data_IF_444427019346
#
_entry.id   IF_444427019346
#
_cell.length_a   1.000
_cell.length_b   1.000
_cell.length_c   1.000
_cell.angle_alpha   90.00
_cell.angle_beta   90.00
_cell.angle_gamma   90.00
#
_symmetry.space_group_name_H-M   'P 1'
#
loop_
_entity.id
_entity.type
_entity.pdbx_description
1 polymer ?
#
# COMPACT_ATOMS: atom_id res chain seq x y z
N UNK A 1 -14.33 -13.44 8.56
CA UNK A 1 -13.32 -12.24 9.33
C UNK A 1 -12.15 -11.82 9.35
N UNK A 2 -12.07 -12.84 10.49
CA UNK A 2 -10.51 -12.49 11.24
C UNK A 2 -9.72 -12.64 10.25
N UNK A 3 -8.98 -13.56 9.28
CA UNK A 3 -8.32 -13.26 8.27
C UNK A 3 -7.93 -12.52 7.12
N UNK A 4 -9.50 -12.05 6.89
CA UNK A 4 -9.93 -10.56 6.12
C UNK A 4 -9.24 -9.74 6.98
N UNK A 5 -8.82 -9.15 8.27
CA UNK A 5 -8.42 -8.47 8.61
C UNK A 5 -6.71 -8.30 8.64
N UNK A 6 -5.95 -9.35 8.64
CA UNK A 6 -5.32 -10.20 8.94
C UNK A 6 -4.39 -9.55 7.49
N UNK A 7 -5.00 -9.77 6.48
CA UNK A 7 -4.25 -9.51 5.06
C UNK A 7 -4.75 -7.77 4.96
N UNK A 8 -5.25 -7.36 5.39
CA UNK A 8 -5.53 -5.37 5.34
C UNK A 8 -4.26 -5.55 6.85
N UNK A 9 -3.73 -5.77 7.66
CA UNK A 9 -2.83 -5.44 8.35
C UNK A 9 -1.53 -5.76 7.80
N UNK A 10 -1.34 -6.92 6.93
CA UNK A 10 0.06 -6.84 6.31
C UNK A 10 0.16 -5.86 5.09
N UNK A 11 -0.54 -5.58 4.20
CA UNK A 11 -0.63 -4.11 3.13
C UNK A 11 -0.36 -3.47 3.59
N UNK A 12 -0.86 -3.27 4.59
CA UNK A 12 -0.91 -1.71 6.27
C UNK A 12 0.88 -1.53 5.92
N UNK A 13 1.51 -2.89 6.61
CA UNK A 13 2.60 -2.50 7.01
C UNK A 13 3.91 -2.70 6.08
N UNK A 14 3.12 -3.27 4.39
CA UNK A 14 4.14 -3.56 3.51
C UNK A 14 3.98 -2.01 2.98
N UNK A 15 3.16 -1.20 3.49
CA UNK A 15 3.15 -0.12 2.55
C UNK A 15 4.41 0.95 3.48
N UNK A 16 4.00 1.23 4.86
CA UNK A 16 4.75 1.72 5.87
C UNK A 16 6.04 1.15 5.59
N UNK A 17 6.60 0.19 5.68
CA UNK A 17 8.16 -0.13 5.56
C UNK A 17 8.68 0.32 4.34
N UNK A 18 7.75 0.19 3.43
CA UNK A 18 8.60 0.86 1.99
C UNK A 18 8.47 2.24 1.91
N UNK A 19 7.54 2.81 2.64
CA UNK A 19 7.56 4.57 2.68
C UNK A 19 8.59 4.51 3.59
N UNK A 20 9.01 4.24 4.47
CA UNK A 20 10.29 4.49 5.80
C UNK A 20 11.53 3.98 4.94
N UNK A 21 11.73 2.79 4.00
CA UNK A 21 12.81 2.54 3.00
C UNK A 21 12.88 3.70 2.14
N UNK A 22 12.13 4.59 1.49
CA UNK A 22 11.77 5.64 0.48
C UNK A 22 12.34 6.54 0.92
N UNK A 23 12.08 6.85 2.59
CA UNK A 23 13.14 8.14 2.89
C UNK A 23 14.21 7.85 3.83
N UNK A 24 14.62 6.88 4.29
CA UNK A 24 15.95 6.82 4.60
C UNK A 24 17.05 6.26 3.11
N UNK A 25 16.55 5.64 1.96
CA UNK A 25 17.54 5.79 1.22
C UNK A 25 18.35 6.96 0.70
N UNK A 26 19.20 7.33 0.51
CA UNK A 26 20.52 8.22 -0.13
C UNK A 26 20.45 8.16 -1.37
N UNK A 27 20.67 7.13 -2.47
CA UNK A 27 20.95 6.86 -3.92
C UNK A 27 19.62 5.84 -4.15
N UNK A 28 19.13 6.42 -5.44
CA UNK A 28 17.87 5.43 -5.83
C UNK A 28 19.20 4.33 -6.80
N UNK A 29 18.20 3.07 -7.34
CA UNK A 29 18.61 1.61 -8.23
C UNK A 29 19.55 2.28 -9.01
N UNK A 30 19.49 3.64 -9.98
CA UNK A 30 20.23 4.04 -10.97
C UNK A 30 21.83 4.88 -10.54
N UNK A 31 22.06 4.96 -9.25
CA UNK A 31 23.56 5.75 -8.54
C UNK A 31 22.75 6.99 -8.13
N UNK A 32 21.53 7.65 -9.06
CA UNK A 32 21.26 8.69 -8.94
C UNK A 32 21.43 9.91 -7.13
N UNK A 33 21.14 10.74 -6.81
CA UNK A 33 21.11 11.36 -5.33
C UNK A 33 19.53 11.09 -5.33
N UNK A 34 19.18 10.95 -4.15
CA UNK A 34 17.72 11.30 -4.02
C UNK A 34 17.09 12.60 -2.91
N UNK A 35 17.22 13.13 -4.43
CA UNK A 35 16.59 14.58 -3.61
C UNK A 35 15.01 14.47 -2.96
N UNK A 36 14.89 15.21 -1.70
CA UNK A 36 13.61 15.39 -1.31
C UNK A 36 11.93 15.70 -2.36
N UNK A 37 12.53 16.20 -2.97
CA UNK A 37 11.46 16.53 -4.52
C UNK A 37 11.48 14.86 -5.03
N UNK A 38 12.31 14.17 -5.16
CA UNK A 38 12.16 13.00 -5.85
C UNK A 38 11.78 11.89 -4.71
N UNK A 39 11.99 12.06 -3.54
CA UNK A 39 11.20 11.34 -2.52
C UNK A 39 9.79 11.84 -2.30
N UNK A 40 9.40 12.78 -2.17
CA UNK A 40 7.96 12.80 -2.26
C UNK A 40 7.28 12.59 -3.28
N UNK A 41 7.82 12.64 -4.54
CA UNK A 41 7.44 12.08 -5.97
C UNK A 41 7.37 10.10 -5.86
N UNK A 42 7.90 9.90 -5.20
CA UNK A 42 8.40 8.83 -5.07
C UNK A 42 7.11 8.06 -4.27
N UNK A 43 7.34 8.78 -2.69
CA UNK A 43 6.14 8.19 -2.17
C UNK A 43 4.41 8.48 -2.59
N UNK A 44 4.36 10.06 -3.21
CA UNK A 44 3.09 10.12 -4.23
C UNK A 44 2.88 8.63 -5.32
N UNK A 45 3.46 8.28 -5.91
CA UNK A 45 3.57 6.87 -6.27
C UNK A 45 3.23 6.05 -5.59
N UNK A 46 3.86 5.79 -4.54
CA UNK A 46 3.61 4.65 -3.57
C UNK A 46 2.08 4.52 -2.61
N UNK A 47 1.87 5.92 -3.14
CA UNK A 47 0.66 6.23 -2.20
C UNK A 47 -0.89 5.77 -2.73
N UNK A 48 -0.54 6.58 -4.64
CA UNK A 48 -1.64 5.99 -5.45
C UNK A 48 -1.72 4.75 -5.35
N UNK A 49 -1.10 3.70 -5.62
CA UNK A 49 -0.61 2.21 -5.56
C UNK A 49 -1.45 1.98 -4.56
N UNK A 50 -1.17 2.36 -3.26
CA UNK A 50 -1.68 1.83 -1.96
C UNK A 50 -3.32 1.49 -2.30
N UNK A 51 -3.42 3.24 -2.76
CA UNK A 51 -4.97 3.70 -2.46
C UNK A 51 -5.58 2.33 -3.46
N UNK A 52 -5.01 2.14 -4.16
CA UNK A 52 -5.53 1.33 -5.82
C UNK A 52 -6.19 -0.06 -4.84
N UNK A 53 -4.82 -0.50 -3.87
CA UNK A 53 -5.08 -1.58 -3.44
C UNK A 53 -6.29 -1.73 -2.56
N UNK A 54 -6.09 -0.65 -1.81
CA UNK A 54 -7.34 -0.97 -0.78
C UNK A 54 -8.69 -0.38 -1.77
N UNK A 55 -8.60 0.17 -3.01
CA UNK A 55 -9.97 0.11 -3.40
C UNK A 55 -10.08 -1.63 -4.18
N UNK A 56 -9.39 -2.26 -4.24
CA UNK A 56 -9.91 -3.57 -4.53
C UNK A 56 -10.03 -4.41 -3.64
N UNK A 57 -9.64 -4.75 -2.62
CA UNK A 57 -9.94 -4.96 -0.79
C UNK A 57 -11.51 -4.45 -0.84
N UNK A 58 -11.67 -3.11 -0.66
CA UNK A 58 -13.27 -2.84 -0.45
C UNK A 58 -13.92 -3.55 -1.72
N UNK A 59 -13.67 -3.58 -2.82
CA UNK A 59 -15.12 -4.12 -3.54
C UNK A 59 -14.95 -5.26 -3.04
N UNK A 60 -13.29 -6.06 -2.96
CA UNK A 60 -13.68 -7.52 -2.55
C UNK A 60 -14.53 -7.75 -1.22
N UNK A 61 -14.42 -7.45 -0.27
CA UNK A 61 -15.34 -7.15 1.24
C UNK A 61 -16.98 -7.00 0.63
N UNK A 62 -16.81 -6.01 0.05
CA UNK A 62 -18.16 -5.55 -0.56
C UNK A 62 -19.19 -7.18 -0.97
N UNK A 63 -18.46 -7.72 -2.04
CA UNK A 63 -18.84 -9.48 -2.45
C UNK A 63 -18.85 -10.44 -1.67
N UNK A 64 -17.55 -9.87 -0.29
CA UNK A 64 -17.68 -11.28 0.23
C UNK A 64 -19.29 -11.23 1.07
N UNK A 65 -18.99 -9.75 2.03
CA UNK A 65 -20.39 -9.80 2.47
C UNK A 65 -21.71 -9.84 1.96
N UNK A 66 -21.58 -9.65 0.47
CA UNK A 66 -23.05 -9.72 0.13
C UNK A 66 -23.51 -11.10 -0.21
N UNK A 67 -22.25 -11.86 -0.21
CA UNK A 67 -22.50 -13.08 -0.71
C UNK A 67 -22.88 -14.09 0.70
N UNK A 68 -22.19 -13.62 2.31
CA UNK A 68 -22.65 -14.00 3.15
C UNK A 68 -24.32 -13.84 3.77
N UNK A 69 -24.91 -12.91 3.43
CA UNK A 69 -25.96 -12.55 3.37
C UNK A 69 -26.78 -13.23 2.77
N UNK A 70 -27.22 -13.85 1.47
CA UNK A 70 -27.51 -14.74 0.66
C UNK A 70 -27.68 -16.15 1.26
N UNK A 71 -26.79 -16.56 1.79
CA UNK A 71 -26.65 -17.80 2.53
C UNK A 71 -27.33 -17.39 4.07
#
# INVERSE_FOLDING_TARGET
MKIWWGINIVWIILFVVNAIFVMLRKVDATGAQQTMQVRLFTLGILGIFFIFIVLCQLLALYFIKRSQRKK
#
